data_IF_743029927363
#
_entry.id   IF_743029927363
#
_cell.length_a   1.000
_cell.length_b   1.000
_cell.length_c   1.000
_cell.angle_alpha   90.00
_cell.angle_beta   90.00
_cell.angle_gamma   90.00
#
_symmetry.space_group_name_H-M   'P 1'
#
loop_
_entity.id
_entity.type
_entity.pdbx_description
1 polymer ?
#
# COMPACT_ATOMS: atom_id res chain seq x y z
N UNK A 1 -0.30 -15.24 -11.09
CA UNK A 1 0.74 -15.78 -10.36
C UNK A 1 2.44 -15.49 -10.47
N UNK A 2 1.87 -14.08 -10.89
CA UNK A 2 3.19 -13.37 -11.09
C UNK A 2 4.06 -12.74 -9.62
N UNK A 3 3.11 -12.08 -8.83
CA UNK A 3 3.13 -11.13 -7.88
C UNK A 3 3.93 -11.88 -6.92
N UNK A 4 3.06 -13.33 -6.51
CA UNK A 4 3.42 -14.05 -5.48
C UNK A 4 4.79 -15.00 -5.72
N UNK A 5 5.71 -14.88 -6.80
CA UNK A 5 6.60 -15.36 -7.45
C UNK A 5 8.06 -14.71 -7.37
N UNK A 6 7.78 -13.51 -6.88
CA UNK A 6 9.13 -12.41 -6.63
C UNK A 6 9.58 -12.55 -5.39
N UNK A 7 9.02 -13.55 -4.67
CA UNK A 7 9.34 -13.40 -3.29
C UNK A 7 10.56 -15.02 -2.91
N UNK A 8 10.53 -16.00 -3.97
CA UNK A 8 10.80 -17.27 -3.65
C UNK A 8 12.41 -17.09 -4.46
N UNK A 9 13.34 -16.52 -4.97
CA UNK A 9 14.08 -16.68 -5.30
C UNK A 9 15.59 -15.78 -4.99
N UNK A 10 15.62 -15.57 -3.81
CA UNK A 10 16.73 -14.92 -2.92
C UNK A 10 16.98 -15.70 -2.16
N UNK A 11 16.91 -17.32 -1.93
CA UNK A 11 17.64 -18.08 -1.26
C UNK A 11 18.55 -19.13 -1.63
N UNK A 12 19.23 -19.36 -2.50
CA UNK A 12 20.20 -20.39 -3.15
C UNK A 12 21.27 -19.43 -3.88
N UNK A 13 22.66 -19.19 -3.26
CA UNK A 13 23.71 -18.94 -3.61
C UNK A 13 24.42 -18.60 -2.88
N UNK A 14 25.21 -19.73 -1.70
CA UNK A 14 26.58 -19.09 -1.04
C UNK A 14 26.94 -20.13 -0.85
N UNK A 15 27.56 -21.56 -1.31
CA UNK A 15 28.60 -22.24 -0.95
C UNK A 15 29.83 -22.35 -1.59
N UNK A 16 30.68 -22.30 -0.79
CA UNK A 16 32.03 -22.49 -1.28
C UNK A 16 33.61 -21.43 -1.57
N UNK A 17 33.71 -21.99 0.12
CA UNK A 17 35.49 -21.63 0.17
C UNK A 17 35.59 -22.87 0.86
N UNK A 18 37.14 -23.15 1.42
CA UNK A 18 37.81 -24.16 1.54
C UNK A 18 38.37 -24.30 3.24
N UNK A 19 38.29 -25.46 3.79
CA UNK A 19 38.91 -25.65 5.16
C UNK A 19 40.34 -25.84 5.14
N UNK A 20 40.94 -25.38 5.52
CA UNK A 20 42.54 -25.31 6.15
C UNK A 20 42.28 -25.86 7.94
N UNK A 21 42.66 -26.83 7.61
CA UNK A 21 43.46 -27.29 9.31
C UNK A 21 44.38 -26.85 10.27
N UNK A 22 44.62 -26.52 11.55
CA UNK A 22 45.41 -27.06 12.24
C UNK A 22 44.94 -26.66 13.62
N UNK A 23 45.39 -27.51 14.68
CA UNK A 23 46.03 -27.17 16.13
C UNK A 23 45.03 -27.59 17.05
N UNK A 24 44.93 -28.31 17.90
CA UNK A 24 44.50 -29.00 19.21
C UNK A 24 45.94 -27.79 20.19
N UNK A 25 44.93 -27.20 21.53
CA UNK A 25 45.16 -27.61 22.62
C UNK A 25 43.98 -27.28 23.44
N UNK A 26 43.73 -27.92 24.75
CA UNK A 26 43.01 -27.99 25.73
C UNK A 26 42.68 -26.91 26.61
N UNK A 27 42.33 -25.75 26.93
CA UNK A 27 41.74 -25.43 28.18
C UNK A 27 40.01 -25.62 28.57
N UNK A 28 40.17 -26.21 30.07
CA UNK A 28 38.84 -26.97 30.75
C UNK A 28 38.39 -25.03 31.09
N UNK A 29 37.02 -24.89 30.51
CA UNK A 29 36.45 -23.87 31.29
C UNK A 29 35.15 -24.28 31.32
N UNK A 30 34.68 -24.23 32.72
CA UNK A 30 33.49 -25.18 33.30
C UNK A 30 32.26 -23.79 32.99
N UNK A 31 31.79 -23.52 32.15
CA UNK A 31 30.49 -22.57 31.51
C UNK A 31 29.09 -23.28 32.41
N UNK A 32 28.66 -23.00 33.11
CA UNK A 32 27.41 -23.18 33.67
C UNK A 32 26.33 -23.19 32.19
N UNK A 33 25.83 -23.90 32.01
CA UNK A 33 25.03 -23.50 30.82
C UNK A 33 23.44 -22.96 31.85
N UNK A 34 22.95 -22.12 31.58
CA UNK A 34 21.86 -21.97 32.18
C UNK A 34 21.06 -21.67 30.61
N UNK A 35 20.33 -23.13 30.69
CA UNK A 35 19.52 -23.38 29.02
C UNK A 35 18.14 -22.79 29.87
N UNK A 36 17.87 -21.11 28.93
CA UNK A 36 16.33 -20.81 28.85
C UNK A 36 15.89 -21.94 28.16
N UNK A 37 15.07 -22.41 28.41
CA UNK A 37 13.62 -23.19 28.12
C UNK A 37 12.89 -22.44 27.20
N UNK A 38 13.43 -21.79 26.00
CA UNK A 38 12.27 -21.37 25.41
C UNK A 38 10.75 -22.41 25.28
N UNK A 39 10.10 -22.99 25.62
CA UNK A 39 9.05 -23.68 25.66
C UNK A 39 8.42 -23.31 24.40
N UNK A 40 8.36 -23.94 23.55
CA UNK A 40 7.82 -24.26 22.10
C UNK A 40 6.64 -24.31 22.93
N UNK A 41 5.27 -23.88 23.04
CA UNK A 41 3.78 -24.18 23.41
C UNK A 41 3.79 -25.35 22.04
N UNK A 42 3.23 -26.21 22.62
CA UNK A 42 3.03 -27.32 21.41
C UNK A 42 1.98 -27.17 20.55
N UNK A 43 1.64 -27.41 19.36
CA UNK A 43 0.73 -27.01 18.28
C UNK A 43 -0.85 -27.19 19.36
N UNK A 44 -1.36 -28.67 20.11
CA UNK A 44 -2.07 -28.55 20.44
C UNK A 44 -2.40 -27.57 21.45
N UNK A 45 -1.49 -27.23 22.33
CA UNK A 45 -2.10 -26.14 23.65
C UNK A 45 -1.99 -24.99 22.92
N UNK A 46 -1.55 -24.17 21.91
CA UNK A 46 -2.00 -23.06 21.16
C UNK A 46 -3.44 -23.36 20.29
N UNK A 47 -4.06 -24.46 19.98
CA UNK A 47 -5.22 -24.63 19.62
C UNK A 47 -6.47 -24.15 20.65
N UNK A 48 -5.73 -25.22 22.04
CA UNK A 48 -6.45 -25.05 23.20
C UNK A 48 -6.80 -23.49 23.51
N UNK A 49 -5.99 -22.57 23.55
CA UNK A 49 -5.76 -21.21 24.16
C UNK A 49 -6.96 -20.22 23.37
N UNK A 50 -6.72 -20.83 21.83
CA UNK A 50 -7.33 -19.27 20.83
C UNK A 50 -8.91 -20.34 21.02
N UNK A 51 -9.52 -21.32 20.85
CA UNK A 51 -10.77 -22.07 21.18
C UNK A 51 -11.39 -21.01 22.40
N UNK A 52 -10.36 -20.92 23.13
CA UNK A 52 -11.08 -20.47 24.99
C UNK A 52 -10.91 -19.32 24.44
N UNK A 53 -9.99 -18.21 23.56
CA UNK A 53 -9.86 -17.14 23.35
C UNK A 53 -11.37 -16.41 22.29
N UNK A 54 -11.94 -17.72 21.26
CA UNK A 54 -12.95 -17.69 20.03
C UNK A 54 -14.12 -17.66 21.19
N UNK A 55 -14.42 -18.63 22.22
CA UNK A 55 -15.47 -18.64 23.08
C UNK A 55 -15.38 -17.44 24.39
N UNK A 56 -14.67 -16.73 24.54
CA UNK A 56 -14.37 -15.43 24.98
C UNK A 56 -14.94 -14.06 24.27
N UNK A 57 -14.82 -14.47 23.50
CA UNK A 57 -15.06 -13.28 22.26
C UNK A 57 -16.93 -13.09 21.91
N UNK A 58 -17.35 -14.71 22.07
CA UNK A 58 -18.87 -14.47 21.97
C UNK A 58 -19.32 -13.38 22.19
N UNK A 59 -19.05 -12.97 23.67
CA UNK A 59 -20.08 -12.01 24.37
C UNK A 59 -19.57 -10.08 23.37
N UNK A 60 -18.45 -10.32 22.80
CA UNK A 60 -18.25 -8.63 21.73
C UNK A 60 -19.08 -9.07 20.65
N UNK A 61 -19.23 -10.01 20.48
CA UNK A 61 -19.90 -10.44 18.63
C UNK A 61 -21.25 -10.18 19.08
N UNK A 62 -21.91 -11.21 20.00
CA UNK A 62 -23.78 -10.56 20.59
C UNK A 62 -24.05 -9.70 20.56
N UNK A 63 -23.06 -8.49 21.62
CA UNK A 63 -23.55 -7.23 21.71
C UNK A 63 -23.74 -6.33 20.54
N UNK A 64 -22.57 -6.57 19.70
CA UNK A 64 -22.44 -5.88 17.64
C UNK A 64 -23.71 -6.42 17.38
N UNK A 65 -24.78 -7.40 18.20
CA UNK A 65 -25.65 -7.77 16.98
C UNK A 65 -25.55 -8.93 16.27
N UNK A 66 -24.39 -9.72 16.22
CA UNK A 66 -24.14 -10.79 15.10
C UNK A 66 -24.97 -12.26 16.26
N UNK A 67 -25.88 -13.16 15.28
CA UNK A 67 -26.59 -14.32 15.82
C UNK A 67 -25.39 -15.65 15.92
N UNK A 68 -26.16 -16.21 16.71
CA UNK A 68 -25.29 -17.46 17.59
C UNK A 68 -25.31 -18.24 16.46
N UNK A 69 -25.79 -18.62 15.65
CA UNK A 69 -25.49 -19.70 14.46
C UNK A 69 -24.82 -19.31 14.03
N UNK A 70 -24.85 -17.79 13.26
CA UNK A 70 -23.66 -17.32 12.59
C UNK A 70 -22.25 -17.50 13.12
N UNK A 71 -22.31 -16.82 14.38
CA UNK A 71 -20.73 -17.40 15.47
C UNK A 71 -20.71 -18.67 14.99
N UNK A 72 -21.43 -19.37 15.21
CA UNK A 72 -21.16 -20.80 15.22
C UNK A 72 -20.46 -21.13 14.12
N UNK A 73 -21.58 -21.16 13.02
CA UNK A 73 -20.66 -21.28 11.73
C UNK A 73 -19.62 -20.66 11.26
N UNK A 74 -19.44 -19.56 11.77
CA UNK A 74 -18.46 -19.06 11.30
C UNK A 74 -16.98 -19.37 11.60
N UNK A 75 -17.04 -20.33 13.04
CA UNK A 75 -15.67 -20.65 13.41
C UNK A 75 -15.46 -22.21 13.79
N UNK A 76 -16.26 -22.60 12.91
CA UNK A 76 -16.58 -24.33 12.75
C UNK A 76 -15.00 -24.89 11.95
N UNK A 77 -14.02 -25.56 13.06
CA UNK A 77 -13.09 -26.07 12.46
C UNK A 77 -12.21 -24.90 12.50
N UNK A 78 -12.18 -23.69 12.66
CA UNK A 78 -11.14 -22.75 12.71
C UNK A 78 -10.02 -22.65 13.86
N UNK A 79 -9.02 -22.64 13.36
CA UNK A 79 -7.35 -22.59 14.01
C UNK A 79 -6.81 -21.19 13.56
N UNK A 80 -5.83 -20.60 14.54
CA UNK A 80 -5.28 -19.48 14.19
C UNK A 80 -4.20 -20.18 12.98
N UNK A 81 -4.11 -19.33 11.65
CA UNK A 81 -3.29 -19.30 10.42
C UNK A 81 -1.73 -19.11 10.87
N UNK A 82 -1.39 -19.76 10.42
CA UNK A 82 0.16 -19.52 10.32
C UNK A 82 0.99 -18.98 9.55
N UNK A 83 0.25 -18.84 8.38
CA UNK A 83 0.53 -17.75 7.35
C UNK A 83 0.18 -16.40 7.67
N UNK A 84 -0.86 -15.96 8.15
CA UNK A 84 -1.23 -14.62 8.89
C UNK A 84 -0.41 -14.65 9.85
N UNK A 85 0.07 -15.26 10.74
CA UNK A 85 1.22 -14.84 11.86
C UNK A 85 2.58 -14.67 11.31
N UNK A 86 2.83 -15.71 10.81
CA UNK A 86 4.19 -15.21 10.07
C UNK A 86 4.13 -14.03 8.95
N UNK A 87 3.16 -13.68 8.43
CA UNK A 87 3.36 -12.21 7.35
C UNK A 87 3.12 -11.03 8.39
N UNK A 88 2.37 -10.84 9.58
CA UNK A 88 2.19 -9.48 10.29
C UNK A 88 3.25 -9.94 11.06
N UNK A 89 4.21 -10.78 11.31
CA UNK A 89 5.72 -10.61 11.93
C UNK A 89 6.73 -10.34 11.20
N UNK A 90 7.06 -10.76 9.64
CA UNK A 90 7.72 -10.37 8.46
C UNK A 90 7.47 -8.44 8.71
N UNK A 91 8.61 -7.49 9.31
CA UNK A 91 9.09 -6.82 9.25
C UNK A 91 9.80 -6.79 7.26
N UNK A 92 9.31 -5.76 6.70
CA UNK A 92 10.02 -5.60 5.13
C UNK A 92 10.83 -4.49 5.35
N UNK A 93 12.10 -4.53 5.62
CA UNK A 93 13.23 -3.54 5.56
C UNK A 93 13.59 -3.04 3.81
N UNK A 94 13.23 -3.82 3.10
CA UNK A 94 13.43 -3.48 1.72
C UNK A 94 11.90 -2.26 0.75
N UNK A 95 12.53 -1.37 0.61
CA UNK A 95 11.89 -0.52 0.06
C UNK A 95 12.00 -0.56 -1.38
N UNK A 96 10.94 -0.95 -2.62
CA UNK A 96 11.01 -1.09 -3.86
C UNK A 96 11.04 0.14 -4.44
N UNK A 97 11.72 0.28 -5.08
CA UNK A 97 12.29 1.91 -5.52
C UNK A 97 11.01 1.78 -6.79
N UNK A 98 10.59 3.21 -6.89
CA UNK A 98 8.68 3.74 -7.67
C UNK A 98 9.34 3.25 -8.74
N UNK A 99 9.93 3.42 -10.03
CA UNK A 99 9.97 3.16 -11.00
C UNK A 99 9.89 1.37 -11.20
N UNK A 100 10.56 0.50 -10.16
CA UNK A 100 10.56 -0.90 -10.55
C UNK A 100 8.76 -1.12 -9.92
N UNK A 101 8.34 -0.39 -8.50
CA UNK A 101 7.22 -0.67 -8.45
C UNK A 101 5.91 -0.38 -9.74
N UNK A 102 6.34 0.93 -10.42
CA UNK A 102 5.20 1.37 -11.48
C UNK A 102 5.55 0.52 -12.85
N UNK A 103 6.72 0.10 -13.42
CA UNK A 103 7.01 -1.28 -14.11
C UNK A 103 6.25 -2.14 -13.88
N UNK A 104 6.36 -2.73 -12.79
CA UNK A 104 5.00 -4.39 -12.51
C UNK A 104 3.73 -3.95 -12.12
N UNK A 105 3.11 -2.40 -11.68
CA UNK A 105 2.02 -2.43 -11.32
C UNK A 105 0.98 -1.87 -12.58
N UNK A 106 1.79 -0.99 -13.69
CA UNK A 106 1.54 -0.71 -15.02
C UNK A 106 1.94 -1.16 -16.53
N UNK A 107 2.27 -2.31 -16.04
CA UNK A 107 2.39 -3.50 -17.11
C UNK A 107 1.77 -3.83 -18.36
N UNK A 108 1.96 -3.26 -19.72
CA UNK A 108 1.37 -3.60 -20.78
C UNK A 108 0.44 -4.78 -20.82
N UNK A 109 0.36 -6.05 -20.32
CA UNK A 109 -0.40 -7.04 -19.85
C UNK A 109 -1.62 -6.51 -18.94
N UNK A 110 -1.47 -5.80 -17.95
CA UNK A 110 -2.03 -4.78 -17.11
C UNK A 110 -3.25 -4.02 -17.32
N UNK A 111 -2.13 -3.18 -18.96
CA UNK A 111 -2.77 -2.04 -19.21
C UNK A 111 -3.72 -2.99 -20.76
N UNK A 112 -3.40 -3.47 -21.44
CA UNK A 112 -4.30 -4.99 -22.11
C UNK A 112 -5.41 -5.05 -21.64
N UNK A 113 -5.34 -6.03 -20.32
CA UNK A 113 -6.35 -6.36 -19.50
C UNK A 113 -7.46 -5.66 -18.69
N UNK A 114 -6.80 -4.59 -18.45
CA UNK A 114 -7.59 -3.12 -17.86
C UNK A 114 -9.22 -2.80 -19.14
N UNK A 115 -8.05 -2.73 -21.04
CA UNK A 115 -9.30 -2.30 -21.76
C UNK A 115 -10.00 -3.07 -21.87
N UNK A 116 -9.60 -4.75 -21.93
CA UNK A 116 -10.61 -5.83 -21.96
C UNK A 116 -11.81 -5.38 -21.07
N UNK A 117 -11.43 -5.00 -19.52
CA UNK A 117 -12.61 -4.99 -18.38
C UNK A 117 -13.30 -3.93 -18.89
N UNK A 118 -12.51 -2.63 -19.36
CA UNK A 118 -13.14 -1.56 -19.44
C UNK A 118 -14.22 -1.81 -20.39
N UNK A 119 -14.03 -2.58 -21.66
CA UNK A 119 -15.00 -3.05 -23.28
C UNK A 119 -16.18 -4.09 -22.36
N UNK A 120 -16.00 -5.14 -21.63
CA UNK A 120 -16.46 -5.90 -21.19
C UNK A 120 -17.67 -5.84 -20.30
N UNK A 121 -17.54 -4.60 -19.11
CA UNK A 121 -18.17 -4.30 -18.26
C UNK A 121 -18.73 -2.36 -18.55
N UNK A 122 -18.41 -2.03 -20.25
CA UNK A 122 -18.80 -1.24 -20.65
C UNK A 122 -20.35 -0.52 -20.22
N UNK A 123 -21.75 -1.40 -20.19
CA UNK A 123 -23.15 -0.87 -19.74
C UNK A 123 -23.12 -0.42 -18.38
N UNK A 124 -22.34 -1.63 -17.33
CA UNK A 124 -22.11 -1.00 -16.03
C UNK A 124 -21.06 0.20 -15.26
N UNK A 125 -20.25 -0.02 -16.18
CA UNK A 125 -19.42 1.09 -15.71
C UNK A 125 -19.58 2.37 -16.23
N UNK A 126 -20.79 2.76 -17.40
CA UNK A 126 -21.05 3.60 -17.78
C UNK A 126 -22.19 4.19 -16.69
N UNK A 127 -22.83 3.06 -16.05
CA UNK A 127 -24.39 3.65 -15.08
C UNK A 127 -23.30 3.75 -13.71
N UNK A 128 -22.20 3.45 -13.40
CA UNK A 128 -21.67 3.65 -11.99
C UNK A 128 -21.15 4.84 -12.18
N UNK A 129 -20.30 5.59 -13.68
CA UNK A 129 -19.91 6.53 -13.75
C UNK A 129 -20.89 7.41 -13.50
N UNK A 130 -22.37 7.91 -14.42
CA UNK A 130 -22.98 8.36 -14.14
C UNK A 130 -23.54 8.40 -12.48
N UNK A 131 -24.04 7.59 -11.87
CA UNK A 131 -24.29 7.38 -10.40
C UNK A 131 -23.62 7.85 -9.38
N UNK A 132 -21.98 7.29 -9.68
CA UNK A 132 -21.35 7.87 -8.95
C UNK A 132 -20.15 9.49 -9.39
N UNK A 133 -20.21 9.50 -10.02
CA UNK A 133 -19.48 10.60 -10.89
C UNK A 133 -17.82 10.72 -10.73
N UNK A 134 -17.42 9.10 -10.63
CA UNK A 134 -16.17 8.42 -10.79
C UNK A 134 -15.97 8.15 -12.03
N UNK A 135 -14.93 8.34 -12.81
CA UNK A 135 -14.23 8.05 -14.45
C UNK A 135 -13.89 6.76 -14.04
N UNK A 136 -14.70 5.72 -14.99
CA UNK A 136 -14.79 4.66 -15.07
C UNK A 136 -13.44 3.82 -15.27
N UNK A 137 -12.37 4.76 -15.85
CA UNK A 137 -10.95 4.11 -15.76
C UNK A 137 -10.54 4.00 -14.31
N UNK A 138 -10.80 4.73 -13.78
CA UNK A 138 -10.09 5.01 -12.28
C UNK A 138 -10.61 3.75 -11.59
N UNK A 139 -11.70 3.83 -11.84
CA UNK A 139 -12.55 2.47 -10.68
C UNK A 139 -11.38 0.93 -11.42
N UNK A 140 -11.44 0.67 -12.71
CA UNK A 140 -10.70 -0.16 -13.21
C UNK A 140 -9.45 -0.36 -12.98
N UNK A 141 -8.85 0.61 -12.72
CA UNK A 141 -7.45 0.91 -12.46
C UNK A 141 -6.92 0.37 -10.79
N UNK A 142 -7.87 0.41 -10.15
CA UNK A 142 -8.27 -0.05 -8.67
C UNK A 142 -8.33 -1.51 -8.57
N UNK A 143 -9.40 -1.81 -9.96
CA UNK A 143 -9.64 -3.26 -9.65
C UNK A 143 -8.49 -3.94 -10.27
N UNK A 144 -7.81 -3.50 -11.34
CA UNK A 144 -6.57 -3.85 -11.40
C UNK A 144 -5.25 -3.96 -10.66
N UNK A 145 -5.01 -2.72 -10.10
CA UNK A 145 -4.10 -3.12 -8.79
C UNK A 145 -4.58 -3.82 -7.41
N UNK A 146 -5.32 -4.06 -7.40
CA UNK A 146 -6.09 -4.84 -6.31
C UNK A 146 -5.96 -6.57 -6.42
N UNK A 147 -6.27 -6.84 -7.24
CA UNK A 147 -6.54 -8.36 -7.69
C UNK A 147 -6.11 -8.65 -8.89
N UNK A 148 -5.50 -7.92 -9.44
CA UNK A 148 -5.66 -8.18 -11.14
C UNK A 148 -6.58 -8.42 -11.94
N UNK A 149 -7.63 -7.59 -11.92
CA UNK A 149 -8.92 -7.68 -12.49
C UNK A 149 -9.62 -9.18 -12.20
N UNK A 150 -9.75 -9.58 -10.46
CA UNK A 150 -10.16 -10.62 -9.77
C UNK A 150 -9.38 -12.09 -10.33
N UNK A 151 -7.90 -12.17 -11.19
CA UNK A 151 -7.42 -13.23 -10.86
C UNK A 151 -6.44 -13.69 -9.79
N UNK A 152 -6.69 -12.49 -8.57
CA UNK A 152 -5.85 -13.45 -7.02
C UNK A 152 -6.63 -12.19 -6.07
N UNK A 153 -7.83 -12.70 -5.46
CA UNK A 153 -8.36 -11.82 -4.39
C UNK A 153 -7.62 -12.55 -3.26
N UNK A 154 -6.80 -13.32 -3.02
CA UNK A 154 -6.14 -13.70 -1.92
C UNK A 154 -7.00 -14.79 -1.55
N UNK A 155 -6.06 -16.19 -0.71
CA UNK A 155 -6.95 -17.92 -0.45
C UNK A 155 -6.74 -17.44 1.28
N UNK A 156 -7.57 -16.25 1.67
CA UNK A 156 -7.77 -16.38 3.51
C UNK A 156 -8.78 -16.48 3.85
N UNK A 157 -9.25 -17.32 4.30
CA UNK A 157 -10.77 -17.36 5.24
C UNK A 157 -10.36 -16.20 6.01
N UNK A 158 -11.29 -14.74 6.03
CA UNK A 158 -11.38 -13.83 5.95
C UNK A 158 -11.33 -13.59 8.19
N UNK A 159 -12.59 -14.32 8.09
CA UNK A 159 -13.05 -14.74 9.34
C UNK A 159 -11.73 -15.28 10.06
N UNK A 160 -11.17 -16.55 9.91
CA UNK A 160 -9.80 -16.85 10.35
C UNK A 160 -8.51 -15.67 10.56
N UNK A 161 -7.93 -15.48 9.34
CA UNK A 161 -7.18 -14.35 9.34
C UNK A 161 -7.43 -13.02 10.05
N UNK A 162 -8.69 -12.71 10.35
CA UNK A 162 -8.69 -11.43 11.13
C UNK A 162 -8.86 -12.04 12.94
N UNK A 163 -9.62 -13.48 13.16
CA UNK A 163 -9.49 -13.59 14.46
C UNK A 163 -7.68 -14.28 14.83
N UNK A 164 -7.31 -14.49 14.23
CA UNK A 164 -5.50 -14.70 14.28
C UNK A 164 -4.91 -13.49 14.79
N UNK A 165 -5.23 -12.23 14.03
CA UNK A 165 -4.81 -10.85 14.21
C UNK A 165 -5.01 -10.17 15.51
N UNK A 166 -7.10 -10.20 15.73
CA UNK A 166 -7.40 -9.96 16.83
C UNK A 166 -7.05 -10.36 18.07
N UNK A 167 -6.50 -12.18 18.04
CA UNK A 167 -6.06 -12.94 19.23
C UNK A 167 -4.66 -12.62 19.37
N UNK A 168 -3.54 -12.75 18.38
CA UNK A 168 -2.14 -12.80 18.12
C UNK A 168 -1.20 -11.42 18.05
N UNK A 169 -2.24 -10.26 17.37
CA UNK A 169 -1.38 -9.46 16.89
C UNK A 169 -0.84 -8.39 18.35
N UNK A 170 0.31 -8.32 18.38
CA UNK A 170 1.04 -7.48 19.83
C UNK A 170 0.00 -5.54 20.01
N UNK A 171 -0.19 -5.12 18.65
CA UNK A 171 -0.87 -3.49 18.59
C UNK A 171 -1.89 -3.99 17.25
N UNK A 172 -3.11 -2.77 17.89
CA UNK A 172 -4.13 -2.69 17.23
C UNK A 172 -5.01 -3.86 17.79
N UNK A 173 -5.43 -4.53 18.65
CA UNK A 173 -6.14 -5.27 18.81
C UNK A 173 -7.67 -5.15 18.98
N UNK A 174 -8.06 -3.72 19.16
CA UNK A 174 -9.18 -2.78 19.41
C UNK A 174 -9.38 -2.75 17.61
N UNK A 175 -8.81 -2.87 16.45
CA UNK A 175 -8.42 -2.74 15.40
C UNK A 175 -9.25 -3.88 14.91
N UNK A 176 -8.25 -4.92 14.97
CA UNK A 176 -8.23 -5.96 14.27
C UNK A 176 -10.47 -6.92 15.15
N UNK A 177 -10.14 -6.54 16.26
CA UNK A 177 -11.83 -6.80 17.21
C UNK A 177 -13.14 -5.89 15.90
N UNK A 178 -12.61 -5.03 15.90
CA UNK A 178 -13.47 -3.99 15.46
C UNK A 178 -14.03 -4.46 13.41
N UNK A 179 -12.76 -4.99 12.99
CA UNK A 179 -12.94 -5.56 11.73
C UNK A 179 -13.40 -7.39 11.98
N UNK A 180 -13.14 -7.93 12.88
CA UNK A 180 -13.78 -9.22 13.05
C UNK A 180 -14.80 -9.44 12.89
N UNK A 181 -15.68 -8.14 13.90
CA UNK A 181 -16.66 -8.18 13.97
C UNK A 181 -17.65 -7.95 12.92
N UNK A 182 -17.12 -7.01 12.13
CA UNK A 182 -17.96 -6.16 10.91
C UNK A 182 -17.88 -7.75 10.18
N UNK A 183 -16.68 -8.60 9.98
CA UNK A 183 -16.98 -9.49 8.89
C UNK A 183 -17.88 -10.64 9.34
N UNK A 184 -17.92 -10.99 10.96
CA UNK A 184 -19.05 -11.53 11.29
C UNK A 184 -20.43 -11.17 11.13
N UNK A 185 -20.93 -9.67 11.53
CA UNK A 185 -22.39 -8.98 10.37
C UNK A 185 -22.51 -9.18 9.63
N UNK A 186 -21.55 -9.15 8.46
CA UNK A 186 -21.57 -9.46 6.56
C UNK A 186 -21.52 -10.97 6.64
N UNK A 187 -21.50 -11.76 7.28
CA UNK A 187 -21.91 -13.41 7.51
C UNK A 187 -23.48 -13.11 7.74
N UNK A 188 -23.43 -12.77 8.97
CA UNK A 188 -25.17 -12.74 9.49
C UNK A 188 -26.31 -12.26 8.93
N UNK A 189 -25.77 -11.02 8.28
CA UNK A 189 -26.94 -10.61 7.04
C UNK A 189 -26.78 -11.12 5.90
N UNK A 190 -26.30 -12.59 5.66
CA UNK A 190 -26.74 -13.73 4.38
C UNK A 190 -25.52 -12.75 2.71
N UNK A 191 -24.96 -11.65 3.23
CA UNK A 191 -24.13 -11.17 2.08
C UNK A 191 -23.22 -12.23 1.06
N UNK A 192 -22.30 -12.99 2.29
CA UNK A 192 -21.59 -14.03 1.72
C UNK A 192 -21.44 -15.32 2.14
N UNK A 193 -21.42 -16.37 2.12
CA UNK A 193 -21.29 -17.67 2.67
C UNK A 193 -19.91 -17.73 3.34
N UNK A 194 -19.55 -18.65 4.41
CA UNK A 194 -18.21 -17.89 4.99
C UNK A 194 -17.29 -18.81 4.28
N UNK A 195 -17.75 -20.15 3.15
CA UNK A 195 -16.82 -20.96 2.21
C UNK A 195 -16.21 -19.67 1.39
N UNK A 196 -17.44 -18.74 1.11
CA UNK A 196 -16.53 -17.39 -0.41
C UNK A 196 -16.24 -16.56 0.35
N UNK A 197 -15.96 -16.14 1.63
CA UNK A 197 -15.38 -15.02 2.38
C UNK A 197 -14.02 -15.20 2.24
N UNK A 198 -13.49 -14.89 1.06
CA UNK A 198 -11.89 -15.33 0.99
C UNK A 198 -11.39 -13.73 0.76
N UNK A 199 -10.08 -13.75 1.14
CA UNK A 199 -9.61 -12.45 0.85
C UNK A 199 -7.88 -12.47 1.70
N UNK A 200 -7.49 -11.15 1.80
CA UNK A 200 -5.73 -11.29 1.74
C UNK A 200 -5.96 -12.09 3.74
N UNK A 201 -4.84 -11.99 3.98
CA UNK A 201 -3.71 -12.40 5.60
C UNK A 201 -4.07 -11.81 6.65
N UNK A 202 -4.53 -10.13 5.71
CA UNK A 202 -4.71 -9.54 6.55
C UNK A 202 -6.66 -8.49 6.65
N UNK A 203 -7.30 -9.67 6.06
CA UNK A 203 -8.72 -9.80 6.31
C UNK A 203 -9.03 -8.62 4.96
N UNK A 204 -8.28 -8.10 3.52
CA UNK A 204 -8.94 -7.48 2.91
C UNK A 204 -9.33 -8.12 1.62
N UNK A 205 -10.87 -7.59 1.46
CA UNK A 205 -11.75 -9.05 0.50
C UNK A 205 -12.14 -8.64 -1.09
N UNK A 206 -12.30 -9.77 -1.79
CA UNK A 206 -13.05 -9.74 -2.49
C UNK A 206 -12.36 -8.89 -4.03
N UNK A 207 -12.88 -8.49 -5.26
CA UNK A 207 -12.26 -8.18 -6.46
C UNK A 207 -11.16 -7.12 -6.07
N UNK A 208 -12.17 -6.04 -5.10
CA UNK A 208 -11.15 -4.84 -5.03
C UNK A 208 -10.34 -4.51 -3.40
N UNK A 209 -10.20 -4.85 -2.52
CA UNK A 209 -9.95 -5.76 -1.43
C UNK A 209 -10.55 -4.54 -0.12
N UNK A 210 -12.03 -4.66 -0.05
CA UNK A 210 -11.79 -4.18 1.13
C UNK A 210 -11.72 -4.22 2.46
N UNK A 211 -11.40 -3.57 3.17
CA UNK A 211 -11.57 -4.40 4.79
C UNK A 211 -12.90 -4.29 5.17
N UNK A 212 -13.24 -5.14 6.16
CA UNK A 212 -14.86 -5.37 6.24
C UNK A 212 -15.45 -4.16 6.88
N UNK A 213 -14.94 -2.94 7.36
CA UNK A 213 -15.16 -1.62 8.34
C UNK A 213 -15.50 -1.29 6.74
N UNK A 214 -15.08 -1.21 5.29
CA UNK A 214 -14.72 -0.34 4.40
C UNK A 214 -16.14 -0.69 3.33
N UNK A 215 -16.13 -2.16 3.39
CA UNK A 215 -17.38 -2.69 2.73
C UNK A 215 -18.48 -2.46 3.70
N UNK A 216 -18.66 -2.40 4.76
CA UNK A 216 -20.09 -2.11 5.64
C UNK A 216 -20.28 0.20 5.60
N UNK A 217 -19.09 0.58 5.11
CA UNK A 217 -19.58 1.93 4.51
C UNK A 217 -19.55 2.42 3.32
N UNK A 218 -19.25 1.32 2.49
CA UNK A 218 -19.41 1.98 0.76
C UNK A 218 -19.67 0.73 0.30
N UNK A 219 -19.87 -0.69 0.70
CA UNK A 219 -19.91 -1.16 -0.45
C UNK A 219 -21.49 -0.98 -0.80
N UNK A 220 -21.66 -1.35 -2.12
CA UNK A 220 -23.10 -0.87 -3.09
C UNK A 220 -23.43 -2.22 -3.54
N UNK A 221 -24.80 -2.23 -3.77
CA UNK A 221 -25.58 -3.21 -4.23
C UNK A 221 -26.34 -2.86 -5.68
N UNK A 222 -25.54 -3.19 -7.05
CA UNK A 222 -25.75 -2.57 -7.98
C UNK A 222 -26.69 -2.96 -8.73
N UNK A 223 -27.04 -4.59 -8.58
CA UNK A 223 -28.19 -5.10 -9.63
C UNK A 223 -29.41 -5.06 -8.67
N UNK A 224 -29.92 -4.54 -7.39
CA UNK A 224 -30.71 -4.63 -6.41
C UNK A 224 -31.26 -5.69 -5.80
N UNK A 225 -30.81 -7.38 -5.88
CA UNK A 225 -30.67 -8.26 -5.59
C UNK A 225 -30.70 -8.30 -3.65
N UNK A 226 -30.82 -7.63 -3.23
CA UNK A 226 -31.05 -7.03 -1.95
C UNK A 226 -29.63 -7.65 -1.28
N UNK A 227 -28.23 -7.89 -1.95
CA UNK A 227 -26.74 -8.12 -1.41
C UNK A 227 -25.80 -7.41 -1.38
N UNK A 228 -24.65 -7.02 -1.28
CA UNK A 228 -23.56 -6.66 -1.35
C UNK A 228 -22.83 -7.49 -1.64
N UNK A 229 -22.19 -8.23 -2.83
CA UNK A 229 -21.65 -9.18 -3.25
C UNK A 229 -20.14 -8.56 -3.83
N UNK A 230 -19.00 -7.92 -3.29
CA UNK A 230 -17.16 -7.78 -3.70
C UNK A 230 -17.26 -9.02 -4.04
N UNK A 231 -17.36 -10.65 -4.21
CA UNK A 231 -16.21 -11.38 -4.13
C UNK A 231 -16.89 -12.11 -5.83
N UNK A 232 -18.49 -12.29 -5.75
CA UNK A 232 -18.54 -12.96 -6.82
C UNK A 232 -19.62 -12.23 -8.26
N UNK A 233 -19.81 -11.13 -7.37
CA UNK A 233 -20.39 -10.05 -8.27
C UNK A 233 -20.01 -8.64 -8.69
N UNK A 234 -19.55 -8.97 -9.94
CA UNK A 234 -18.10 -7.93 -10.33
C UNK A 234 -18.44 -6.46 -10.48
N UNK A 235 -20.04 -6.00 -11.04
CA UNK A 235 -20.66 -4.91 -11.19
C UNK A 235 -21.10 -4.39 -9.50
N UNK A 236 -20.90 -5.01 -8.54
CA UNK A 236 -21.39 -4.70 -6.61
C UNK A 236 -19.86 -4.33 -5.99
N UNK A 237 -19.15 -5.04 -6.93
CA UNK A 237 -17.27 -4.38 -6.34
C UNK A 237 -16.98 -3.12 -7.17
N UNK A 238 -17.36 -2.94 -8.35
CA UNK A 238 -16.80 -1.85 -9.29
C UNK A 238 -17.85 -0.72 -8.62
N UNK A 239 -19.38 -0.85 -8.27
CA UNK A 239 -20.16 -0.13 -8.04
C UNK A 239 -19.59 0.55 -6.44
N UNK A 240 -18.95 -0.22 -5.68
CA UNK A 240 -18.86 0.07 -4.26
C UNK A 240 -17.50 0.58 -4.17
N UNK A 241 -16.60 0.56 -5.33
CA UNK A 241 -14.84 1.13 -5.56
C UNK A 241 -15.68 2.41 -5.69
N UNK A 242 -16.49 3.20 -7.05
CA UNK A 242 -17.33 3.91 -7.31
C UNK A 242 -17.57 4.75 -6.10
N UNK A 243 -18.32 4.06 -5.10
CA UNK A 243 -19.28 5.07 -4.24
C UNK A 243 -17.58 5.06 -3.20
N UNK A 244 -16.77 4.33 -2.60
CA UNK A 244 -15.69 4.72 -1.82
C UNK A 244 -14.89 6.45 -1.89
N UNK A 245 -15.00 6.27 -3.96
CA UNK A 245 -13.55 7.50 -4.37
C UNK A 245 -15.07 8.53 -4.56
N UNK A 246 -16.14 8.62 -4.49
CA UNK A 246 -17.16 9.36 -4.00
C UNK A 246 -17.26 10.53 -2.92
N UNK A 247 -17.67 9.17 -1.87
CA UNK A 247 -17.25 9.76 -0.61
C UNK A 247 -16.35 10.32 -0.13
N UNK A 248 -15.54 10.06 -0.37
CA UNK A 248 -13.70 10.83 -0.19
C UNK A 248 -13.58 12.50 -0.48
N UNK A 249 -14.30 12.42 -1.89
CA UNK A 249 -14.34 13.69 -2.52
C UNK A 249 -14.07 14.06 -3.78
N UNK A 250 -14.00 12.45 -4.64
CA UNK A 250 -13.88 12.43 -5.93
C UNK A 250 -14.21 13.68 -6.91
N UNK A 251 -13.71 14.23 -7.57
CA UNK A 251 -14.20 15.28 -8.24
C UNK A 251 -13.99 14.89 -9.91
N UNK A 252 -15.26 14.90 -9.96
CA UNK A 252 -15.87 14.53 -11.26
C UNK A 252 -15.54 15.38 -13.21
N UNK A 253 -15.01 14.38 -13.88
CA UNK A 253 -14.01 15.52 -14.68
C UNK A 253 -13.10 15.99 -14.48
N UNK A 254 -12.35 15.89 -13.34
CA UNK A 254 -10.94 16.13 -13.20
C UNK A 254 -10.03 15.14 -12.82
N UNK A 255 -9.12 15.22 -13.26
CA UNK A 255 -7.83 14.29 -13.30
C UNK A 255 -7.37 13.97 -11.93
N UNK A 256 -6.49 12.94 -11.83
CA UNK A 256 -5.47 13.02 -10.37
C UNK A 256 -4.54 13.49 -10.94
N UNK A 257 -3.65 14.17 -12.02
CA UNK A 257 -2.14 14.94 -11.83
C UNK A 257 -1.75 15.15 -13.49
N UNK A 258 -0.73 15.69 -13.00
CA UNK A 258 -0.14 16.16 -14.64
C UNK A 258 1.86 15.56 -14.45
N UNK A 259 2.03 15.07 -14.88
CA UNK A 259 4.12 14.77 -15.24
C UNK A 259 3.98 16.02 -15.74
N UNK A 260 5.29 16.92 -15.03
CA UNK A 260 5.82 17.83 -15.26
C UNK A 260 7.10 18.30 -15.64
N UNK A 261 7.76 19.37 -16.16
CA UNK A 261 8.83 19.30 -16.59
C UNK A 261 9.05 20.92 -15.61
N UNK A 262 9.90 20.70 -14.85
CA UNK A 262 10.72 22.17 -14.31
C UNK A 262 11.62 23.12 -14.62
N UNK A 263 11.90 23.73 -15.29
CA UNK A 263 12.65 24.90 -15.70
C UNK A 263 14.11 24.82 -15.06
N UNK A 264 15.01 25.54 -15.88
CA UNK A 264 16.24 25.49 -15.28
C UNK A 264 16.28 26.15 -14.47
N UNK A 265 17.04 26.31 -13.40
CA UNK A 265 17.07 27.14 -12.03
C UNK A 265 15.70 26.97 -11.19
N UNK A 266 15.02 25.77 -10.96
CA UNK A 266 13.87 26.18 -10.31
C UNK A 266 14.52 26.08 -8.94
N UNK A 267 12.94 26.48 -7.86
CA UNK A 267 13.21 26.94 -6.55
C UNK A 267 12.37 25.43 -6.22
N UNK A 268 13.17 24.49 -5.66
CA UNK A 268 12.94 23.56 -5.28
C UNK A 268 11.93 23.79 -3.28
N UNK A 269 12.40 24.96 -2.67
CA UNK A 269 11.71 25.14 -1.49
C UNK A 269 9.77 25.18 -2.13
N UNK A 270 9.21 25.29 -2.71
CA UNK A 270 7.94 25.21 -3.64
C UNK A 270 7.60 24.03 -3.60
N UNK A 271 8.67 22.53 -3.91
CA UNK A 271 8.15 21.47 -3.70
C UNK A 271 7.60 21.30 -2.18
N UNK A 272 6.67 20.11 -2.47
CA UNK A 272 5.02 20.00 -1.44
C UNK A 272 4.29 20.95 -0.41
N UNK A 273 4.42 22.24 -1.19
CA UNK A 273 3.29 23.74 -1.56
C UNK A 273 2.45 23.17 -2.37
N UNK A 274 1.56 24.19 -1.73
CA UNK A 274 -0.27 23.97 -2.84
C UNK A 274 -0.49 25.23 -3.25
N UNK A 275 -0.05 25.26 -4.63
CA UNK A 275 -0.78 26.26 -5.59
C UNK A 275 -1.64 26.28 -6.45
N UNK A 276 -2.07 27.38 -7.16
CA UNK A 276 -3.03 26.89 -8.14
C UNK A 276 -2.14 26.41 -9.38
N UNK A 277 -2.37 25.96 -10.50
CA UNK A 277 -2.00 25.42 -11.87
C UNK A 277 -1.53 26.72 -12.45
N UNK A 278 -1.90 27.82 -12.40
CA UNK A 278 -1.31 28.95 -12.78
C UNK A 278 -0.27 29.76 -12.67
N UNK A 279 -0.34 29.03 -10.75
CA UNK A 279 1.22 29.74 -10.38
C UNK A 279 2.21 28.70 -10.41
N UNK A 280 1.70 27.38 -10.70
CA UNK A 280 3.04 26.83 -10.76
C UNK A 280 3.66 27.08 -12.41
N UNK A 281 2.41 27.23 -13.59
CA UNK A 281 3.50 27.73 -14.99
C UNK A 281 3.70 28.94 -14.68
N UNK A 282 3.51 30.35 -13.75
CA UNK A 282 4.24 31.16 -13.67
C UNK A 282 6.29 31.14 -12.94
N UNK A 283 5.75 30.27 -12.53
CA UNK A 283 6.90 29.69 -11.76
C UNK A 283 7.68 28.57 -12.99
N UNK A 284 7.52 28.84 -14.21
CA UNK A 284 8.31 28.06 -15.75
C UNK A 284 7.72 26.51 -15.35
N UNK A 285 6.38 25.86 -14.57
CA UNK A 285 6.00 24.55 -14.71
C UNK A 285 5.73 24.31 -15.81
N UNK A 286 5.74 23.16 -16.61
CA UNK A 286 5.37 23.08 -18.00
C UNK A 286 4.87 21.39 -18.21
N UNK A 287 4.24 21.17 -18.92
CA UNK A 287 3.48 20.09 -19.67
C UNK A 287 4.79 19.33 -20.48
N UNK A 288 5.29 17.97 -20.35
CA UNK A 288 6.38 17.57 -21.64
C UNK A 288 5.94 17.78 -22.63
N UNK A 289 4.81 17.69 -23.05
CA UNK A 289 4.27 17.89 -24.51
C UNK A 289 3.83 19.22 -25.25
N UNK A 290 4.20 20.49 -24.20
CA UNK A 290 4.45 21.91 -24.36
C UNK A 290 2.49 22.31 -23.97
N UNK A 291 1.92 21.33 -24.10
CA UNK A 291 0.06 21.69 -24.08
C UNK A 291 -0.40 22.53 -22.45
N UNK A 292 -1.12 23.49 -22.93
CA UNK A 292 -1.64 24.11 -21.88
C UNK A 292 -2.07 22.92 -20.29
N UNK A 293 -2.41 23.47 -19.48
CA UNK A 293 -2.87 23.19 -18.47
C UNK A 293 -4.72 23.35 -18.78
N UNK A 294 -5.54 22.09 -19.41
CA UNK A 294 -6.68 22.28 -19.12
C UNK A 294 -7.31 23.34 -17.70
N UNK A 295 -7.14 23.57 -16.77
CA UNK A 295 -8.02 23.42 -15.65
C UNK A 295 -6.31 24.92 -14.77
N UNK A 296 -6.41 26.26 -14.77
CA UNK A 296 -5.56 26.37 -14.31
C UNK A 296 -5.62 27.43 -12.86
N UNK A 297 -6.85 27.59 -12.50
CA UNK A 297 -7.64 27.62 -10.88
C UNK A 297 -7.85 26.55 -9.73
N UNK A 298 -7.37 25.46 -10.82
CA UNK A 298 -7.59 23.92 -9.76
C UNK A 298 -5.91 24.04 -9.13
N UNK A 299 -6.33 23.27 -7.91
CA UNK A 299 -4.97 23.23 -7.23
C UNK A 299 -4.21 22.04 -6.97
N UNK A 300 -2.78 22.16 -7.13
CA UNK A 300 -2.08 20.99 -7.27
C UNK A 300 -0.71 21.39 -6.48
N UNK A 301 -0.19 20.06 -5.48
CA UNK A 301 1.13 19.99 -5.03
C UNK A 301 2.12 19.27 -5.80
N UNK A 302 3.67 20.28 -6.39
CA UNK A 302 4.18 19.93 -6.85
C UNK A 302 5.16 18.37 -5.71
N UNK A 303 5.24 17.25 -6.48
CA UNK A 303 6.17 16.17 -5.67
C UNK A 303 7.26 15.36 -6.98
N UNK A 304 8.00 15.24 -6.55
CA UNK A 304 9.35 14.59 -7.03
C UNK A 304 9.69 13.03 -6.21
N UNK A 305 9.04 12.34 -6.45
CA UNK A 305 9.14 10.61 -6.06
C UNK A 305 10.30 10.25 -6.34
N UNK A 306 11.26 10.86 -7.14
CA UNK A 306 12.84 9.99 -7.61
C UNK A 306 13.87 10.91 -7.17
N UNK A 307 13.33 12.35 -6.63
CA UNK A 307 14.33 13.66 -6.98
C UNK A 307 14.14 14.25 -8.03
N UNK A 308 14.96 15.32 -7.81
CA UNK A 308 15.07 16.33 -9.04
C UNK A 308 15.38 15.39 -10.77
N UNK A 309 16.31 14.77 -10.26
CA UNK A 309 16.67 13.87 -11.84
C UNK A 309 16.02 12.72 -12.18
N UNK A 310 14.67 12.72 -11.86
CA UNK A 310 13.24 11.64 -11.87
C UNK A 310 12.29 12.58 -12.26
N UNK A 311 11.45 11.94 -13.04
CA UNK A 311 10.06 12.76 -13.52
C UNK A 311 9.34 13.54 -12.30
N UNK A 312 9.18 14.61 -12.25
CA UNK A 312 8.04 15.66 -11.48
C UNK A 312 6.52 15.88 -11.75
N UNK A 313 5.67 15.80 -11.08
CA UNK A 313 4.37 15.44 -11.15
C UNK A 313 3.79 16.99 -9.81
N UNK A 314 2.41 17.22 -10.97
CA UNK A 314 1.44 18.45 -10.35
C UNK A 314 0.34 17.40 -9.74
N UNK A 315 0.37 17.21 -8.54
CA UNK A 315 -1.04 16.47 -7.89
C UNK A 315 -2.11 17.04 -7.30
N UNK A 316 -3.01 16.18 -7.94
CA UNK A 316 -4.14 17.16 -7.53
C UNK A 316 -5.72 16.68 -6.73
N UNK A 317 -6.95 16.88 -6.86
CA UNK A 317 -7.75 16.76 -5.61
C UNK A 317 -7.89 14.92 -5.39
N UNK A 318 -8.21 14.21 -6.66
CA UNK A 318 -8.13 13.10 -6.98
C UNK A 318 -7.30 11.98 -6.89
N UNK A 319 -6.04 12.46 -6.84
CA UNK A 319 -4.72 11.93 -6.48
C UNK A 319 -4.89 11.57 -4.88
N UNK A 320 -5.09 12.64 -3.99
CA UNK A 320 -5.42 12.93 -2.58
C UNK A 320 -6.56 11.40 -1.95
N UNK A 321 -7.62 11.55 -3.18
CA UNK A 321 -8.42 10.58 -2.81
C UNK A 321 -8.31 9.41 -2.98
N UNK A 322 -7.14 9.15 -4.26
CA UNK A 322 -6.82 7.65 -4.63
C UNK A 322 -6.04 6.97 -2.98
N UNK A 323 -5.06 8.15 -2.53
CA UNK A 323 -4.48 7.68 -1.49
C UNK A 323 -5.40 7.33 -0.23
N UNK A 324 -6.53 8.02 -0.08
CA UNK A 324 -7.42 7.15 0.79
C UNK A 324 -7.64 5.89 0.69
N UNK A 325 -7.43 4.90 -0.47
CA UNK A 325 -7.56 3.41 -0.96
C UNK A 325 -6.41 3.20 -0.31
N UNK A 326 -5.41 3.61 -0.40
CA UNK A 326 -3.89 2.91 -0.39
C UNK A 326 -3.06 4.19 -0.28
N UNK A 327 -2.12 4.71 1.15
CA UNK A 327 -1.61 5.53 1.66
C UNK A 327 -0.50 5.53 1.18
N UNK A 328 -0.08 4.80 -0.26
CA UNK A 328 1.46 4.95 -0.82
C UNK A 328 1.41 6.22 -1.66
N UNK A 329 2.22 7.07 -1.87
CA UNK A 329 2.35 7.82 -3.25
C UNK A 329 2.30 6.64 -4.25
N UNK A 330 3.20 5.75 -4.21
CA UNK A 330 3.88 5.03 -5.52
C UNK A 330 2.26 4.20 -5.66
N UNK A 331 1.58 3.80 -5.23
CA UNK A 331 -0.04 3.29 -5.37
C UNK A 331 -0.71 4.09 -6.22
N UNK A 332 -1.09 5.33 -5.91
CA UNK A 332 -1.73 6.78 -6.11
C UNK A 332 -1.13 6.85 -7.36
N UNK A 333 -0.02 6.63 -7.86
CA UNK A 333 0.73 6.98 -8.77
C UNK A 333 0.23 6.56 -9.48
N UNK A 334 0.40 4.70 -9.36
CA UNK A 334 0.22 3.55 -10.35
C UNK A 334 -1.27 3.58 -10.50
N UNK A 335 -2.26 3.67 -10.00
CA UNK A 335 -3.59 3.47 -9.56
C UNK A 335 -4.08 4.92 -11.08
N UNK A 336 -3.46 6.08 -10.61
CA UNK A 336 -3.65 7.37 -11.72
C UNK A 336 -3.19 6.97 -13.34
N UNK A 337 -1.75 6.45 -13.03
CA UNK A 337 -1.53 6.00 -14.48
C UNK A 337 -1.56 4.58 -15.46
N UNK A 338 -1.96 3.95 -14.51
CA UNK A 338 -3.00 2.82 -14.81
C UNK A 338 -4.10 3.59 -15.99
N UNK A 339 -5.06 4.18 -15.00
CA UNK A 339 -6.33 4.80 -15.58
C UNK A 339 -6.29 5.26 -16.94
N UNK A 340 -4.86 6.48 -16.84
CA UNK A 340 -4.67 7.47 -18.24
C UNK A 340 -4.20 6.67 -19.09
N UNK A 341 -3.27 5.36 -18.82
CA UNK A 341 -3.23 3.72 -20.06
C UNK A 341 -4.05 3.14 -20.51
N UNK A 342 -5.07 2.65 -19.71
CA UNK A 342 -6.58 2.04 -19.57
C UNK A 342 -7.26 2.95 -20.83
N UNK A 343 -7.26 4.26 -20.86
CA UNK A 343 -8.02 5.11 -21.37
C UNK A 343 -7.41 5.49 -23.08
N UNK A 344 -6.13 5.13 -22.92
CA UNK A 344 -5.39 5.17 -24.52
C UNK A 344 -4.43 5.96 -23.91
N UNK A 345 -4.24 6.53 -23.22
CA UNK A 345 -2.75 7.49 -22.60
C UNK A 345 -1.15 6.92 -22.87
N UNK A 346 -0.24 7.68 -23.14
CA UNK A 346 1.19 7.14 -23.50
C UNK A 346 1.83 6.75 -22.22
N UNK A 347 2.74 6.22 -21.66
CA UNK A 347 3.84 6.20 -21.24
C UNK A 347 4.12 7.40 -20.41
N UNK A 348 4.84 7.87 -19.23
CA UNK A 348 5.40 8.96 -18.94
C UNK A 348 6.70 9.28 -19.75
N UNK A 349 6.31 10.50 -19.95
CA UNK A 349 7.74 10.88 -21.19
C UNK A 349 9.03 11.08 -20.16
N UNK A 350 9.40 11.19 -19.23
CA UNK A 350 10.16 11.45 -18.48
C UNK A 350 11.52 10.04 -17.95
N UNK A 351 12.49 9.81 -18.44
CA UNK A 351 13.23 8.17 -17.91
C UNK A 351 13.55 8.97 -16.29
N UNK A 352 13.70 7.51 -15.89
CA UNK A 352 13.67 7.38 -14.38
C UNK A 352 15.43 7.17 -14.22
N UNK A 353 15.82 8.05 -12.92
CA UNK A 353 17.27 8.07 -13.17
C UNK A 353 17.08 6.91 -12.08
N UNK A 354 17.68 5.26 -12.29
CA UNK A 354 17.78 4.43 -11.56
C UNK A 354 19.03 3.94 -10.52
N UNK A 355 19.82 5.57 -10.77
CA UNK A 355 20.94 5.67 -9.81
C UNK A 355 20.60 6.01 -8.84
N UNK A 356 19.01 7.08 -8.72
CA UNK A 356 18.72 7.68 -7.24
C UNK A 356 17.78 6.45 -6.33
N UNK A 357 18.39 5.73 -5.91
CA UNK A 357 17.87 4.24 -4.83
C UNK A 357 17.56 5.09 -3.76
N UNK A 358 16.35 4.70 -3.28
CA UNK A 358 15.51 5.21 -2.33
C UNK A 358 16.45 4.13 -0.83
N UNK A 359 15.95 5.35 0.49
CA UNK A 359 16.72 4.14 1.47
C UNK A 359 16.00 3.45 1.82
N UNK A 360 16.15 2.22 2.63
CA UNK A 360 15.69 1.22 3.53
C UNK A 360 15.15 1.71 4.84
N UNK A 361 13.90 1.36 5.64
CA UNK A 361 13.39 2.26 6.95
C UNK A 361 15.06 2.26 7.83
N UNK A 362 16.00 1.82 8.23
CA UNK A 362 16.94 1.81 8.85
C UNK A 362 18.05 2.84 8.30
N UNK A 363 18.18 2.69 7.23
CA UNK A 363 19.00 4.03 6.27
C UNK A 363 18.63 5.27 6.44
N UNK A 364 17.30 5.70 6.55
CA UNK A 364 16.54 6.26 6.56
C UNK A 364 16.68 7.01 8.55
N UNK A 365 16.63 6.01 9.23
CA UNK A 365 16.79 6.57 10.23
C UNK A 365 18.25 7.16 10.46
N UNK A 366 19.06 6.16 9.86
CA UNK A 366 20.46 6.39 10.00
C UNK A 366 20.67 7.91 9.43
N UNK A 367 20.19 8.27 8.29
CA UNK A 367 20.16 9.60 7.76
C UNK A 367 19.54 10.98 8.38
N UNK A 368 18.55 10.57 8.90
CA UNK A 368 17.77 11.61 10.06
C UNK A 368 18.96 11.40 11.67
N UNK A 369 19.66 10.49 11.93
CA UNK A 369 20.66 10.82 12.99
C UNK A 369 21.75 12.06 12.40
N UNK A 370 22.34 11.46 11.47
CA UNK A 370 23.47 11.79 10.97
C UNK A 370 22.77 13.82 10.88
N UNK A 371 21.99 13.74 10.09
CA UNK A 371 21.31 15.46 10.20
C UNK A 371 20.76 16.16 11.42
N UNK A 372 20.49 15.39 12.40
CA UNK A 372 20.22 15.82 13.66
C UNK A 372 21.53 16.42 14.28
N UNK A 373 22.00 15.63 14.44
CA UNK A 373 23.67 15.91 14.77
C UNK A 373 24.69 16.92 14.22
N UNK A 374 24.18 17.17 12.69
CA UNK A 374 24.56 18.53 11.94
C UNK A 374 23.99 19.72 12.49
N UNK A 375 23.14 19.50 12.65
CA UNK A 375 22.13 20.80 13.05
C UNK A 375 20.90 20.93 12.14
N UNK A 376 20.71 20.08 11.71
CA UNK A 376 19.53 20.16 10.04
C UNK A 376 18.16 19.62 10.98
N UNK A 377 17.59 20.14 12.27
CA UNK A 377 16.51 19.14 12.90
C UNK A 377 15.31 19.14 11.78
N UNK A 378 15.37 17.55 11.51
CA UNK A 378 14.84 16.89 11.54
C UNK A 378 13.51 16.10 11.86
N UNK A 379 13.36 16.30 13.25
CA UNK A 379 12.57 15.42 14.54
C UNK A 379 12.83 14.02 14.61
N UNK A 380 12.06 13.35 15.05
CA UNK A 380 12.92 11.97 15.89
C UNK A 380 13.29 11.24 14.47
N UNK A 381 14.36 10.17 14.46
CA UNK A 381 14.82 9.06 13.69
C UNK A 381 14.07 8.03 14.35
N UNK A 382 12.79 8.00 13.04
CA UNK A 382 11.63 7.01 13.27
C UNK A 382 11.65 6.25 11.80
N UNK A 383 12.92 6.65 10.46
CA UNK A 383 13.22 6.09 9.54
C UNK A 383 11.98 6.20 8.55
N UNK A 384 11.17 6.90 9.10
CA UNK A 384 9.70 7.82 8.27
C UNK A 384 10.59 9.30 7.56
N UNK A 385 10.42 9.57 6.34
CA UNK A 385 10.86 10.66 5.49
C UNK A 385 9.58 11.22 5.38
N UNK A 386 9.32 12.18 6.65
CA UNK A 386 8.57 13.13 6.27
C UNK A 386 8.54 14.45 5.92
N UNK A 387 7.26 15.23 5.72
CA UNK A 387 7.56 16.91 5.43
C UNK A 387 8.79 17.46 6.70
N UNK A 388 9.47 17.01 7.83
CA UNK A 388 10.42 17.49 8.72
C UNK A 388 11.44 17.48 7.76
N UNK A 389 11.70 15.78 7.99
CA UNK A 389 12.89 15.34 7.07
C UNK A 389 13.33 15.43 5.98
N UNK A 390 12.56 15.75 4.56
CA UNK A 390 12.69 16.66 3.61
C UNK A 390 13.05 18.14 3.74
N UNK A 391 12.61 18.48 4.89
CA UNK A 391 13.03 20.32 5.25
C UNK A 391 14.59 20.04 5.11
N UNK A 392 15.06 19.38 6.14
CA UNK A 392 16.21 19.19 7.00
C UNK A 392 17.30 18.76 6.19
N UNK A 393 16.76 17.73 4.99
CA UNK A 393 17.68 17.21 3.66
C UNK A 393 17.82 18.53 2.76
N UNK A 394 16.61 19.29 2.15
CA UNK A 394 16.78 20.47 1.50
C UNK A 394 17.79 21.24 1.86
N UNK A 395 18.13 21.49 3.36
CA UNK A 395 18.40 22.50 4.42
C UNK A 395 20.03 22.10 4.30
N UNK A 396 20.66 20.69 4.24
CA UNK A 396 21.78 19.89 3.98
C UNK A 396 22.07 20.24 2.80
N UNK A 397 21.26 19.86 1.75
CA UNK A 397 21.77 20.11 0.15
C UNK A 397 21.82 21.13 -0.30
N UNK A 398 21.49 22.46 0.19
CA UNK A 398 22.22 23.60 -0.16
C UNK A 398 23.64 23.74 0.74
N UNK A 399 23.50 23.43 1.82
CA UNK A 399 24.51 23.62 2.71
C UNK A 399 25.72 23.01 1.66
N UNK A 400 25.63 22.18 1.24
CA UNK A 400 26.95 21.50 0.75
C UNK A 400 26.67 21.32 -1.16
N UNK A 401 26.36 22.60 -1.81
CA UNK A 401 26.10 23.11 -3.18
C UNK A 401 25.30 21.86 -3.83
N UNK A 402 24.59 21.30 -2.99
CA UNK A 402 23.43 20.29 -4.24
C UNK A 402 21.91 20.55 -4.25
N UNK A 403 21.61 20.19 -5.58
CA UNK A 403 20.56 20.35 -5.46
C UNK A 403 19.25 20.08 -4.20
N UNK A 404 18.72 21.04 -4.00
CA UNK A 404 18.14 20.46 -2.75
C UNK A 404 16.52 20.39 -3.26
N UNK A 405 16.54 18.73 -3.83
CA UNK A 405 15.17 18.53 -3.82
C UNK A 405 14.54 17.53 -2.72
N UNK A 406 14.94 17.97 -1.66
CA UNK A 406 14.60 17.21 -0.14
C UNK A 406 14.20 15.60 -0.71
N UNK A 407 15.33 14.95 -1.85
CA UNK A 407 14.73 13.04 -1.43
C UNK A 407 15.76 12.65 -1.14
N UNK A 408 15.39 11.22 -0.19
CA UNK A 408 16.32 11.09 0.87
C UNK A 408 16.52 9.42 -0.25
N UNK A 409 17.76 9.48 -0.92
CA UNK A 409 19.19 8.49 -1.51
C UNK A 409 19.94 7.83 -0.70
N UNK A 410 20.20 6.98 -0.84
CA UNK A 410 21.54 6.19 -0.43
C UNK A 410 22.51 7.29 -0.97
N UNK A 411 22.98 7.68 -2.22
CA UNK A 411 23.91 8.95 -2.17
C UNK A 411 23.74 9.65 -1.70
N UNK A 412 22.98 10.26 -1.19
CA UNK A 412 22.82 11.27 -0.10
C UNK A 412 23.32 10.83 1.11
N UNK A 413 22.91 9.71 1.77
CA UNK A 413 23.46 8.98 3.24
C UNK A 413 24.91 8.30 2.97
N UNK A 414 25.42 8.32 2.13
CA UNK A 414 26.60 8.46 1.42
C UNK A 414 27.50 9.45 1.93
N UNK A 415 27.25 10.55 1.31
CA UNK A 415 27.59 11.89 1.44
C UNK A 415 28.20 12.39 3.05
N UNK A 416 26.42 12.42 3.62
CA UNK A 416 26.78 12.77 4.73
C UNK A 416 27.57 12.09 5.57
N UNK A 417 27.61 10.59 5.45
CA UNK A 417 28.27 9.59 6.05
C UNK A 417 29.79 9.85 6.09
N UNK A 418 30.32 10.57 4.56
CA UNK A 418 31.64 10.75 4.77
C UNK A 418 31.96 11.74 4.85
N UNK A 419 31.80 12.69 5.35
CA UNK A 419 31.80 13.76 5.92
C UNK A 419 31.97 15.39 4.81
N UNK A 420 31.09 14.71 3.75
CA UNK A 420 31.36 15.76 2.49
C UNK A 420 30.04 16.33 2.36
#
# INVERSE_FOLDING_TARGET
MTVLRIFRKAAAAFSGLPRRSAGRLPLAALTAAVTFSAGALSPAAADTDFNRWVEGFWPVARDAGVGRDTYRRAFQGVTPDPDTIRLMNKQSEFVKPIWEYLASAVSDTRVEKGREMLSAYAPQLAAIEQRYGVDREAVVAIWGMETNYGSFMGEHYVVRALATLAYAAPRRKDFWNRELVTALKILDAGHVQPDRMEGSWAGAMGHTQFMPSSWSQYSSDYDGDGRRDIWTNIPDALASTANYLKRHGWQSGKTWGYEVVLPRGFDYEAVDEEKTIAAWSRLGVSRPNGRNFPRPSDDAVLILPAGASGPAFLMLRNFYVIKRYNNATAYALAVGHLADRVRGGGPFAQDWDKRALPLTRSQAEDLQTLLNRRGFNVGAADGRVGPATRRGIRAYQRSVGLIPDGYASVALLERISAGR
#
